data_IF_043973746600
#
_entry.id   IF_043973746600
#
_cell.length_a   1.000
_cell.length_b   1.000
_cell.length_c   1.000
_cell.angle_alpha   90.00
_cell.angle_beta   90.00
_cell.angle_gamma   90.00
#
_symmetry.space_group_name_H-M   'P 1'
#
loop_
_entity.id
_entity.type
_entity.pdbx_description
1 polymer ?
#
# COMPACT_ATOMS: atom_id res chain seq x y z
N UNK A 1 -42.46 -9.85 -34.03
CA UNK A 1 -41.21 -10.26 -33.13
C UNK A 1 -41.64 -9.40 -31.97
N UNK A 2 -41.03 -10.68 -30.90
CA UNK A 2 -41.32 -9.91 -29.33
C UNK A 2 -39.77 -9.41 -28.84
N UNK A 3 -40.04 -8.26 -28.22
CA UNK A 3 -38.36 -7.59 -28.12
C UNK A 3 -38.43 -7.06 -26.75
N UNK A 4 -39.55 -7.21 -26.08
CA UNK A 4 -39.94 -6.85 -24.37
C UNK A 4 -39.04 -7.53 -23.65
N UNK A 5 -38.56 -8.43 -23.74
CA UNK A 5 -37.04 -9.19 -22.89
C UNK A 5 -36.04 -8.80 -23.07
N UNK A 6 -35.58 -8.70 -24.59
CA UNK A 6 -34.83 -7.60 -24.79
C UNK A 6 -34.60 -5.87 -24.25
N UNK A 7 -35.76 -5.58 -24.47
CA UNK A 7 -36.06 -3.86 -23.88
C UNK A 7 -35.73 -3.73 -22.36
N UNK A 8 -36.28 -4.77 -21.94
CA UNK A 8 -35.60 -4.90 -20.56
C UNK A 8 -35.02 -5.16 -19.91
N UNK A 9 -34.02 -5.74 -20.45
CA UNK A 9 -32.67 -6.34 -20.20
C UNK A 9 -31.93 -4.59 -20.31
N UNK A 10 -32.30 -3.84 -21.88
CA UNK A 10 -31.43 -3.02 -22.25
C UNK A 10 -32.01 -1.61 -21.14
N UNK A 11 -33.02 -1.89 -20.40
CA UNK A 11 -33.43 -0.42 -19.62
C UNK A 11 -32.29 -0.84 -18.27
N UNK A 12 -32.21 -2.42 -17.58
CA UNK A 12 -31.51 -2.75 -16.61
C UNK A 12 -29.85 -1.89 -16.86
N UNK A 13 -29.36 -2.72 -17.55
CA UNK A 13 -28.22 -2.37 -18.40
C UNK A 13 -27.33 -0.57 -18.00
N UNK A 14 -28.82 0.42 -18.56
CA UNK A 14 -29.28 1.68 -18.75
C UNK A 14 -29.05 2.34 -17.28
N UNK A 15 -29.64 1.56 -15.93
CA UNK A 15 -29.95 1.89 -14.90
C UNK A 15 -28.51 1.57 -14.21
N UNK A 16 -27.57 1.08 -14.95
CA UNK A 16 -26.08 0.49 -13.89
C UNK A 16 -24.99 2.16 -13.99
N UNK A 17 -24.73 2.34 -12.69
CA UNK A 17 -23.82 3.72 -12.48
C UNK A 17 -22.21 2.89 -13.03
N UNK A 18 -21.38 3.90 -13.87
CA UNK A 18 -20.58 3.33 -14.38
C UNK A 18 -19.52 3.34 -13.03
N UNK A 19 -20.04 4.51 -12.15
CA UNK A 19 -18.85 4.34 -11.20
C UNK A 19 -19.12 3.96 -10.07
N UNK A 20 -20.12 2.79 -9.89
CA UNK A 20 -19.98 1.75 -8.88
C UNK A 20 -19.29 0.41 -9.13
N UNK A 21 -18.82 0.37 -10.57
CA UNK A 21 -18.35 -0.82 -10.89
C UNK A 21 -16.78 -0.74 -11.34
N UNK A 22 -15.88 -1.92 -11.26
CA UNK A 22 -15.01 -1.62 -12.12
C UNK A 22 -14.79 -1.75 -13.52
N UNK A 23 -14.08 -0.34 -14.24
CA UNK A 23 -14.47 -0.41 -15.38
C UNK A 23 -14.19 -1.45 -16.55
N UNK A 24 -13.41 -2.23 -16.14
CA UNK A 24 -13.30 -3.34 -17.31
C UNK A 24 -14.80 -4.24 -16.99
N UNK A 25 -15.43 -4.54 -16.36
CA UNK A 25 -16.43 -5.21 -15.79
C UNK A 25 -17.81 -4.24 -16.63
N UNK A 26 -17.92 -3.49 -16.59
CA UNK A 26 -18.55 -2.49 -16.84
C UNK A 26 -18.33 -2.22 -18.54
N UNK A 27 -17.10 -1.91 -18.83
CA UNK A 27 -17.07 -2.14 -20.35
C UNK A 27 -17.43 -2.86 -21.29
N UNK A 28 -17.27 -3.97 -20.38
CA UNK A 28 -17.46 -5.31 -20.83
C UNK A 28 -18.92 -5.48 -21.01
N UNK A 29 -19.65 -5.18 -19.75
CA UNK A 29 -21.97 -5.01 -20.76
C UNK A 29 -21.79 -4.20 -21.31
N UNK A 30 -20.93 -2.69 -21.40
CA UNK A 30 -21.45 -2.05 -22.58
C UNK A 30 -21.30 -2.38 -24.01
N UNK A 31 -19.86 -3.13 -23.97
CA UNK A 31 -20.39 -3.71 -25.61
C UNK A 31 -21.61 -4.46 -25.76
N UNK A 32 -22.31 -5.45 -25.23
CA UNK A 32 -23.24 -6.46 -25.14
C UNK A 32 -24.70 -5.53 -24.95
N UNK A 33 -24.31 -4.12 -24.55
CA UNK A 33 -25.45 -3.38 -24.28
C UNK A 33 -25.50 -2.50 -26.13
N UNK A 34 -24.94 -2.57 -26.67
CA UNK A 34 -24.72 -1.48 -27.83
C UNK A 34 -24.73 -2.78 -28.91
N UNK A 35 -24.80 -3.96 -28.91
CA UNK A 35 -25.02 -5.28 -29.69
C UNK A 35 -26.84 -5.39 -29.67
N UNK A 36 -27.13 -4.92 -28.08
CA UNK A 36 -28.67 -5.03 -27.70
C UNK A 36 -29.26 -4.23 -28.60
N UNK A 37 -28.95 -2.96 -28.33
CA UNK A 37 -30.01 -1.75 -29.08
C UNK A 37 -29.64 -1.96 -30.55
N UNK A 38 -28.58 -2.03 -31.06
CA UNK A 38 -28.74 -2.52 -32.68
C UNK A 38 -29.56 -3.51 -33.02
N UNK A 39 -29.82 -4.77 -32.24
CA UNK A 39 -31.28 -5.75 -32.20
C UNK A 39 -32.22 -5.31 -32.06
N UNK A 40 -32.76 -4.46 -31.20
CA UNK A 40 -33.69 -3.87 -30.49
C UNK A 40 -34.73 -2.83 -31.93
N UNK A 41 -33.48 -1.90 -32.67
CA UNK A 41 -33.69 -1.31 -33.85
C UNK A 41 -34.11 -1.99 -35.12
N UNK A 42 -32.79 -2.87 -35.44
CA UNK A 42 -33.27 -3.93 -36.36
C UNK A 42 -33.00 -5.56 -36.25
N UNK A 43 -33.67 -5.67 -35.67
CA UNK A 43 -33.21 -7.31 -35.28
C UNK A 43 -34.56 -7.69 -35.72
N UNK A 44 -34.29 -8.68 -36.61
CA UNK A 44 -35.66 -9.74 -37.50
C UNK A 44 -35.65 -11.50 -37.00
N UNK A 45 -34.92 -11.63 -36.46
CA UNK A 45 -34.74 -12.98 -35.84
C UNK A 45 -35.19 -13.21 -34.42
N UNK A 46 -36.38 -14.13 -34.19
CA UNK A 46 -36.55 -13.53 -32.65
C UNK A 46 -35.31 -14.68 -31.64
N UNK A 47 -34.89 -15.78 -32.01
CA UNK A 47 -34.17 -16.38 -31.63
C UNK A 47 -32.73 -15.53 -30.88
N UNK A 48 -32.12 -14.82 -31.98
CA UNK A 48 -31.45 -14.21 -32.13
C UNK A 48 -31.50 -12.88 -30.83
N UNK A 49 -32.79 -12.25 -30.79
CA UNK A 49 -33.07 -11.47 -29.93
C UNK A 49 -33.28 -12.14 -28.61
N UNK A 50 -33.72 -13.24 -28.23
CA UNK A 50 -33.85 -13.94 -27.41
C UNK A 50 -32.74 -14.06 -26.51
N UNK A 51 -31.44 -14.70 -27.26
CA UNK A 51 -30.13 -15.15 -26.91
C UNK A 51 -29.07 -13.53 -26.53
N UNK A 52 -29.87 -12.17 -26.98
CA UNK A 52 -28.62 -11.31 -26.85
C UNK A 52 -29.63 -10.63 -25.23
N UNK A 53 -31.09 -10.44 -25.22
CA UNK A 53 -31.25 -10.52 -24.18
C UNK A 53 -30.50 -11.30 -22.91
N UNK A 54 -30.47 -12.53 -22.85
CA UNK A 54 -29.85 -13.05 -22.21
C UNK A 54 -28.60 -13.15 -21.72
N UNK A 55 -27.58 -12.93 -23.05
CA UNK A 55 -26.03 -12.30 -22.72
C UNK A 55 -26.19 -11.28 -22.09
N UNK A 56 -27.43 -10.17 -22.37
CA UNK A 56 -26.58 -8.54 -21.49
C UNK A 56 -27.40 -8.71 -20.13
N UNK A 57 -27.99 -9.82 -19.68
CA UNK A 57 -28.67 -10.43 -18.51
C UNK A 57 -27.32 -10.57 -17.53
N UNK A 58 -26.99 -11.76 -18.50
CA UNK A 58 -25.57 -12.25 -17.57
C UNK A 58 -24.30 -11.31 -17.86
N UNK A 59 -24.12 -10.53 -18.89
CA UNK A 59 -23.07 -9.08 -18.59
C UNK A 59 -23.74 -8.24 -17.40
N UNK A 60 -24.98 -8.11 -17.31
CA UNK A 60 -25.58 -7.50 -16.19
C UNK A 60 -24.89 -7.85 -14.63
N UNK A 61 -24.66 -9.64 -14.37
CA UNK A 61 -25.32 -10.65 -13.60
C UNK A 61 -23.42 -10.49 -12.71
N UNK A 62 -22.42 -10.36 -14.37
CA UNK A 62 -21.00 -10.18 -14.40
C UNK A 62 -20.60 -9.14 -13.48
N UNK A 63 -21.26 -8.07 -13.16
CA UNK A 63 -20.89 -6.83 -12.56
C UNK A 63 -20.02 -6.88 -11.36
N UNK A 64 -19.20 -6.44 -11.43
CA UNK A 64 -17.57 -6.47 -10.56
C UNK A 64 -17.94 -4.92 -9.45
N UNK A 65 -18.26 -4.65 -8.35
CA UNK A 65 -18.64 -3.60 -7.65
C UNK A 65 -17.16 -3.44 -7.19
N UNK A 66 -17.22 -1.84 -7.29
CA UNK A 66 -15.61 -1.20 -7.14
C UNK A 66 -15.72 -1.10 -5.79
N UNK A 67 -14.39 -1.72 -4.93
CA UNK A 67 -14.02 -1.32 -3.56
C UNK A 67 -14.06 -0.24 -2.99
N UNK A 68 -14.34 0.22 -1.82
CA UNK A 68 -14.65 1.06 -0.96
C UNK A 68 -13.86 1.27 -0.59
N UNK A 69 -12.47 2.58 -1.05
CA UNK A 69 -11.34 3.28 0.20
C UNK A 69 -11.11 3.79 1.09
N UNK A 70 -12.17 4.06 1.54
CA UNK A 70 -12.44 5.28 2.77
C UNK A 70 -11.89 4.47 4.27
N UNK A 71 -11.86 3.08 4.20
CA UNK A 71 -10.70 2.59 5.34
C UNK A 71 -9.53 2.96 5.41
N UNK A 72 -8.84 2.33 3.94
CA UNK A 72 -7.27 2.31 3.99
C UNK A 72 -7.30 3.78 3.83
N UNK A 73 -8.05 4.98 3.07
CA UNK A 73 -7.66 6.49 3.45
C UNK A 73 -7.65 6.35 5.08
N UNK A 74 -8.36 6.39 5.72
CA UNK A 74 -8.23 6.77 6.87
C UNK A 74 -7.05 6.20 8.26
N UNK A 75 -6.48 4.52 7.26
CA UNK A 75 -5.40 4.16 8.08
C UNK A 75 -3.73 4.97 7.69
N UNK A 76 -4.10 5.22 6.37
CA UNK A 76 -3.41 5.82 5.07
C UNK A 76 -2.82 7.37 6.74
N UNK A 77 -3.91 7.40 6.53
CA UNK A 77 -3.93 8.94 7.51
C UNK A 77 -3.71 9.06 8.89
N UNK A 78 -4.11 7.81 9.32
CA UNK A 78 -3.43 7.49 10.88
C UNK A 78 -2.16 7.10 11.08
N UNK A 79 -1.45 6.38 9.97
CA UNK A 79 -0.16 5.96 9.74
C UNK A 79 1.13 7.36 9.51
N UNK A 80 0.44 8.27 8.92
CA UNK A 80 1.10 9.50 8.45
C UNK A 80 1.39 10.13 9.69
N UNK A 81 0.36 10.74 10.68
CA UNK A 81 0.39 11.14 11.35
C UNK A 81 0.93 10.45 12.66
N UNK A 82 1.38 9.43 12.80
CA UNK A 82 2.58 9.31 14.00
C UNK A 82 3.71 9.18 13.90
N UNK A 83 3.87 10.19 12.84
CA UNK A 83 5.49 10.74 12.66
C UNK A 83 6.45 10.03 12.44
N UNK A 84 6.68 8.65 12.13
CA UNK A 84 7.51 7.93 12.51
C UNK A 84 8.71 8.59 11.54
N UNK A 85 10.41 8.15 12.04
CA UNK A 85 10.92 8.51 11.25
C UNK A 85 11.89 7.41 10.96
N UNK A 86 12.39 7.11 9.96
CA UNK A 86 13.28 6.17 8.95
C UNK A 86 14.41 5.77 9.85
N UNK A 87 15.70 6.63 10.80
CA UNK A 87 16.10 6.57 11.80
C UNK A 87 15.91 5.66 13.18
N UNK A 88 14.20 5.84 13.20
CA UNK A 88 14.25 4.83 14.66
C UNK A 88 14.17 3.53 13.90
N UNK A 89 14.23 2.87 12.86
CA UNK A 89 14.03 1.33 12.27
C UNK A 89 14.99 0.54 11.89
N UNK A 90 14.88 -0.31 11.85
CA UNK A 90 15.69 -1.07 10.74
C UNK A 90 15.89 -1.09 9.13
N UNK A 91 16.69 -0.67 7.59
CA UNK A 91 16.00 -0.54 7.17
C UNK A 91 15.47 -1.45 6.29
N UNK A 92 15.56 -2.78 6.74
CA UNK A 92 14.43 -3.63 6.07
C UNK A 92 13.42 -3.53 5.93
N UNK A 93 12.91 -3.62 8.01
CA UNK A 93 11.36 -3.41 8.23
C UNK A 93 10.38 -1.82 7.40
N UNK A 94 11.75 -0.75 7.95
CA UNK A 94 11.23 0.62 7.22
C UNK A 94 10.75 0.36 5.63
N UNK A 95 12.05 -0.20 5.14
CA UNK A 95 11.42 -0.37 3.24
C UNK A 95 10.13 -0.80 3.43
N UNK A 96 10.37 -2.34 4.35
CA UNK A 96 8.86 -3.45 3.80
C UNK A 96 7.60 -2.09 4.68
N UNK A 97 7.76 -1.07 5.23
CA UNK A 97 6.33 -0.37 5.29
C UNK A 97 6.42 0.98 4.99
N UNK A 98 7.23 1.39 4.01
CA UNK A 98 7.18 2.13 3.07
C UNK A 98 6.50 1.94 1.59
N UNK A 99 6.89 0.72 1.52
CA UNK A 99 6.64 -0.12 -0.25
C UNK A 99 5.32 -0.05 0.28
N UNK A 100 5.01 -0.85 1.42
CA UNK A 100 3.19 -0.51 1.51
C UNK A 100 2.31 0.10 1.46
N UNK A 101 3.01 1.57 2.39
CA UNK A 101 2.41 2.73 2.25
C UNK A 101 2.32 2.90 1.35
N UNK A 102 2.96 3.20 -0.10
CA UNK A 102 3.57 3.72 -1.09
C UNK A 102 1.84 2.67 -2.35
N UNK A 103 1.93 1.38 -1.91
CA UNK A 103 0.88 0.74 -2.92
C UNK A 103 -0.05 0.79 -2.32
N UNK A 104 -0.50 1.35 -0.71
CA UNK A 104 -1.97 1.54 -0.26
C UNK A 104 -2.46 3.04 -0.97
N UNK A 105 -1.40 3.63 -1.11
CA UNK A 105 -2.13 5.06 -1.35
C UNK A 105 -2.12 4.91 -2.97
N UNK A 106 -1.30 4.40 -3.81
CA UNK A 106 -1.80 3.82 -4.91
C UNK A 106 -3.01 3.50 -4.95
N UNK A 107 -3.56 2.59 -4.85
CA UNK A 107 -5.05 1.55 -4.53
C UNK A 107 -6.03 2.81 -4.52
N UNK A 108 -5.82 4.00 -3.17
CA UNK A 108 -6.55 4.95 -2.83
C UNK A 108 -7.03 5.91 -4.33
N UNK A 109 -5.79 5.98 -4.73
CA UNK A 109 -5.34 7.09 -5.99
C UNK A 109 -6.14 6.46 -7.30
N UNK A 110 -6.03 5.28 -7.53
CA UNK A 110 -6.74 4.53 -8.40
C UNK A 110 -7.55 2.95 -7.85
N UNK A 111 -8.68 3.01 -7.74
CA UNK A 111 -9.50 1.62 -7.66
C UNK A 111 -10.60 1.66 -8.83
N UNK A 112 -9.74 1.96 -10.14
CA UNK A 112 -11.20 1.99 -10.87
C UNK A 112 -11.46 0.01 -11.35
N UNK A 113 -10.40 -0.68 -11.65
CA UNK A 113 -10.41 -1.53 -11.44
C UNK A 113 -10.51 -3.06 -10.34
N UNK A 114 -10.33 -2.03 -9.01
CA UNK A 114 -10.11 -3.32 -7.89
C UNK A 114 -11.73 -3.13 -7.32
N UNK A 115 -11.86 -4.95 -6.70
CA UNK A 115 -12.57 -4.96 -6.04
C UNK A 115 -12.50 -4.72 -4.55
N UNK A 116 -13.40 -4.97 -3.57
CA UNK A 116 -13.25 -4.51 -2.35
C UNK A 116 -12.17 -5.94 -1.95
N UNK A 117 -12.09 -6.63 -1.83
CA UNK A 117 -10.96 -7.78 -1.80
C UNK A 117 -9.38 -7.55 -1.74
N UNK A 118 -9.42 -6.71 -3.32
CA UNK A 118 -8.15 -6.47 -3.57
C UNK A 118 -7.92 -4.79 -2.02
N UNK A 119 -8.74 -4.08 -2.26
CA UNK A 119 -8.77 -2.94 -1.60
C UNK A 119 -8.58 -3.42 0.00
N UNK A 120 -8.98 -4.67 0.49
CA UNK A 120 -8.71 -5.29 1.91
C UNK A 120 -7.66 -5.74 2.06
N UNK A 121 -7.49 -6.35 0.71
CA UNK A 121 -6.06 -6.85 1.20
C UNK A 121 -4.59 -5.99 0.94
N UNK A 122 -4.68 -4.61 0.30
CA UNK A 122 -3.67 -3.59 -0.08
C UNK A 122 -4.05 -2.62 2.13
N UNK A 123 -5.15 -2.91 2.12
CA UNK A 123 -5.09 -2.59 3.46
C UNK A 123 -4.47 -3.26 4.82
N UNK A 124 -4.61 -4.45 4.33
CA UNK A 124 -4.02 -5.58 5.69
C UNK A 124 -2.29 -5.55 5.00
N UNK A 125 -1.67 -5.62 4.17
CA UNK A 125 -0.44 -5.29 3.98
C UNK A 125 -0.03 -4.12 4.11
N UNK A 126 -0.44 -3.32 4.74
CA UNK A 126 -0.19 -1.82 5.75
C UNK A 126 -0.21 -1.96 7.06
N UNK A 127 -1.26 -2.84 7.53
CA UNK A 127 -1.57 -3.07 8.52
C UNK A 127 -0.11 -4.14 9.13
N UNK A 128 -0.12 -5.19 8.34
CA UNK A 128 0.96 -6.31 8.49
C UNK A 128 2.28 -5.01 8.40
N UNK A 129 2.17 -4.40 7.69
CA UNK A 129 4.17 -4.15 7.64
C UNK A 129 4.44 -2.74 8.71
N UNK A 130 3.29 -2.48 9.07
CA UNK A 130 3.07 -1.67 10.37
C UNK A 130 3.47 -2.32 11.60
N UNK A 131 3.20 -3.20 11.48
CA UNK A 131 2.91 -4.14 12.69
C UNK A 131 4.44 -4.89 13.44
N UNK A 132 5.37 -5.41 11.69
CA UNK A 132 5.98 -5.84 11.44
C UNK A 132 7.55 -4.38 11.25
N UNK A 133 7.68 -3.19 11.81
CA UNK A 133 8.73 -2.36 12.18
C UNK A 133 9.29 -3.25 13.29
N UNK A 134 10.39 -2.63 12.85
CA UNK A 134 11.57 -3.20 13.77
C UNK A 134 12.35 -2.08 14.75
N UNK A 135 12.46 -1.62 15.62
CA UNK A 135 13.08 -0.15 16.34
C UNK A 135 14.75 -0.99 16.10
N UNK A 136 15.40 0.24 16.07
CA UNK A 136 17.28 0.16 15.97
C UNK A 136 17.11 0.42 17.29
N UNK A 137 18.07 -0.37 17.97
CA UNK A 137 18.34 -0.28 19.79
C UNK A 137 19.21 0.87 19.73
N UNK A 138 19.08 1.71 20.18
CA UNK A 138 19.47 3.04 20.94
C UNK A 138 20.51 2.89 21.91
N UNK A 139 22.26 2.77 20.92
CA UNK A 139 22.70 2.83 21.94
C UNK A 139 23.69 3.54 22.74
N UNK A 140 23.04 3.75 24.23
CA UNK A 140 23.42 4.94 24.93
C UNK A 140 25.10 5.02 24.88
N UNK A 141 25.83 5.43 24.38
CA UNK A 141 26.94 6.03 24.19
C UNK A 141 27.58 7.21 25.46
N UNK A 142 27.05 7.39 26.40
CA UNK A 142 27.23 8.41 27.33
C UNK A 142 28.15 8.01 27.86
N UNK A 143 27.87 6.94 28.35
CA UNK A 143 29.17 6.59 29.17
C UNK A 143 30.06 6.41 28.66
N UNK A 144 31.03 5.68 27.40
CA UNK A 144 31.78 5.75 26.57
C UNK A 144 32.22 7.13 26.34
N UNK A 145 31.36 7.92 25.86
CA UNK A 145 31.60 9.43 25.77
C UNK A 145 32.31 10.10 27.32
N UNK A 146 31.79 9.84 28.02
CA UNK A 146 32.28 10.44 29.34
C UNK A 146 33.82 10.11 29.69
N UNK A 147 33.66 8.50 29.85
CA UNK A 147 35.27 7.79 29.54
C UNK A 147 36.25 8.34 28.79
N UNK A 148 35.63 8.54 27.71
CA UNK A 148 36.96 9.28 26.31
C UNK A 148 37.26 10.76 27.02
N UNK A 149 36.22 11.38 27.69
CA UNK A 149 36.84 12.61 28.23
C UNK A 149 37.31 13.09 29.25
N UNK A 150 37.16 12.01 29.85
CA UNK A 150 38.06 11.77 31.10
C UNK A 150 39.76 10.99 30.69
N UNK A 151 39.83 10.12 29.64
CA UNK A 151 41.10 10.18 29.33
C UNK A 151 41.63 10.50 28.09
N UNK A 152 41.25 11.78 27.94
CA UNK A 152 41.52 12.85 27.25
C UNK A 152 42.14 14.02 27.81
N UNK A 153 41.42 14.16 29.22
CA UNK A 153 41.76 15.15 30.12
C UNK A 153 43.28 14.35 30.73
N UNK A 154 43.67 13.08 31.00
CA UNK A 154 44.75 12.86 31.80
C UNK A 154 45.92 13.45 31.89
N UNK A 155 46.80 14.18 32.41
CA UNK A 155 48.09 14.29 32.47
C UNK A 155 48.96 13.16 32.26
N UNK A 156 49.51 13.63 31.13
CA UNK A 156 51.23 12.06 30.77
C UNK A 156 51.69 12.60 32.12
N UNK A 157 52.06 12.92 32.76
CA UNK A 157 53.14 13.67 34.00
C UNK A 157 52.77 12.94 35.05
N UNK A 158 51.84 12.07 35.29
CA UNK A 158 51.30 12.21 36.79
C UNK A 158 50.87 10.10 36.65
N UNK A 159 51.72 9.95 35.35
CA UNK A 159 51.49 7.97 34.68
C UNK A 159 52.63 7.86 34.18
N UNK A 160 53.20 6.43 34.40
CA UNK A 160 54.16 5.92 33.37
C UNK A 160 53.99 5.76 32.15
N UNK A 161 55.16 6.05 31.43
CA UNK A 161 55.42 5.95 29.96
C UNK A 161 54.46 4.67 29.19
N UNK A 162 54.65 3.67 29.57
CA UNK A 162 53.83 2.34 29.51
C UNK A 162 52.54 2.89 29.93
N UNK A 163 52.00 2.89 31.03
CA UNK A 163 50.72 2.50 30.94
C UNK A 163 49.82 4.18 30.46
N UNK A 164 50.46 5.25 30.66
CA UNK A 164 49.80 6.28 29.42
C UNK A 164 49.27 5.72 27.82
N UNK A 165 50.83 5.01 27.38
CA UNK A 165 50.24 4.84 26.20
C UNK A 165 49.55 3.31 26.19
N UNK A 166 49.68 2.44 26.95
CA UNK A 166 48.30 1.55 26.83
C UNK A 166 46.96 2.41 26.87
N UNK A 167 46.82 3.21 27.63
CA UNK A 167 45.42 4.27 27.91
C UNK A 167 44.94 4.42 26.85
N UNK A 168 46.06 5.63 25.92
CA UNK A 168 46.09 6.22 24.63
C UNK A 168 45.72 5.00 23.32
N UNK A 169 45.96 3.99 23.77
CA UNK A 169 45.79 2.90 22.85
C UNK A 169 43.76 2.38 22.62
N UNK A 170 43.56 2.28 23.86
CA UNK A 170 42.23 1.81 24.62
C UNK A 170 41.43 3.61 23.72
N UNK A 171 41.89 4.41 24.42
CA UNK A 171 41.33 5.68 23.88
C UNK A 171 41.21 5.50 22.33
N UNK A 172 41.72 5.38 21.71
CA UNK A 172 41.91 5.70 20.06
C UNK A 172 40.69 4.50 19.52
N UNK A 173 40.56 3.43 20.06
CA UNK A 173 39.85 2.05 19.73
C UNK A 173 37.99 2.45 20.14
N UNK A 174 37.80 3.38 21.43
CA UNK A 174 36.98 3.95 22.07
C UNK A 174 36.40 4.93 21.42
N UNK A 175 37.56 5.61 20.83
CA UNK A 175 36.99 7.05 19.80
C UNK A 175 36.38 5.90 18.34
N UNK A 176 36.73 5.45 17.98
CA UNK A 176 36.59 4.47 16.27
C UNK A 176 34.69 3.87 16.86
N UNK A 177 34.77 3.53 17.84
CA UNK A 177 33.34 2.49 18.50
C UNK A 177 32.94 3.93 18.55
N UNK A 178 32.81 4.68 19.08
CA UNK A 178 31.75 6.20 19.09
C UNK A 178 31.06 6.65 18.00
N UNK A 179 32.45 6.43 17.03
CA UNK A 179 32.39 7.50 15.34
C UNK A 179 30.84 6.25 14.73
N UNK A 180 31.66 5.16 15.22
CA UNK A 180 31.10 3.58 13.95
C UNK A 180 29.89 3.17 14.17
N UNK A 181 29.71 3.07 15.46
CA UNK A 181 28.05 3.25 16.11
C UNK A 181 26.94 3.65 15.44
N UNK A 182 26.23 3.74 14.46
CA UNK A 182 25.02 4.25 13.71
C UNK A 182 24.29 2.99 14.53
#
# INVERSE_FOLDING_TARGET
LDKSKLQAAVDAAKAKDENAYTTASYNAMEKVLAEAEELLTNGKDQAAIDAKAKDLNDAVAALVERGNTDALKALIAEYKAEGLKEADYTTDSWKAYTDALTAAEKVVKDNSNLDQAAVDAAKKALEDAHTALVKVEQINKEALKAAIDAAKAADANLYTTDSYKAMKTVLSDAEKVLKDSK
#
